data_IF_352870748598
#
_entry.id   IF_352870748598
#
_cell.length_a   1.000
_cell.length_b   1.000
_cell.length_c   1.000
_cell.angle_alpha   90.00
_cell.angle_beta   90.00
_cell.angle_gamma   90.00
#
_symmetry.space_group_name_H-M   'P 1'
#
loop_
_entity.id
_entity.type
_entity.pdbx_description
1 polymer ?
#
# COMPACT_ATOMS: atom_id res chain seq x y z
N UNK A 1 -11.50 -33.46 -16.29
CA UNK A 1 -12.02 -32.30 -16.06
C UNK A 1 -11.08 -31.57 -16.99
N UNK A 2 -9.69 -30.89 -17.04
CA UNK A 2 -8.66 -30.08 -17.82
C UNK A 2 -9.01 -30.21 -19.52
N UNK A 3 -9.05 -32.04 -19.53
CA UNK A 3 -8.97 -32.30 -20.76
C UNK A 3 -9.95 -31.92 -21.57
N UNK A 4 -11.59 -31.90 -20.59
CA UNK A 4 -12.58 -31.76 -21.36
C UNK A 4 -12.84 -29.93 -21.43
N UNK A 5 -11.99 -29.02 -20.56
CA UNK A 5 -12.07 -27.84 -20.90
C UNK A 5 -11.31 -27.01 -22.31
N UNK A 6 -10.19 -27.58 -22.07
CA UNK A 6 -9.39 -27.78 -23.45
C UNK A 6 -10.60 -28.07 -24.76
N UNK A 7 -11.38 -29.34 -25.02
CA UNK A 7 -11.83 -29.81 -26.30
C UNK A 7 -12.49 -28.62 -25.91
N UNK A 8 -13.34 -27.76 -25.07
CA UNK A 8 -14.03 -26.90 -25.30
C UNK A 8 -13.57 -25.35 -25.48
N UNK A 9 -12.82 -25.51 -25.56
CA UNK A 9 -11.82 -24.05 -25.76
C UNK A 9 -10.55 -24.30 -26.91
N UNK A 10 -10.46 -24.62 -27.47
CA UNK A 10 -9.60 -25.07 -28.39
C UNK A 10 -8.36 -23.97 -28.65
N UNK A 11 -8.68 -22.73 -28.79
CA UNK A 11 -8.38 -21.92 -28.74
C UNK A 11 -7.16 -21.10 -28.06
N UNK A 12 -7.54 -21.73 -26.79
CA UNK A 12 -6.68 -21.39 -25.35
C UNK A 12 -5.78 -22.21 -25.25
N UNK A 13 -4.32 -21.55 -24.77
CA UNK A 13 -3.28 -22.16 -24.41
C UNK A 13 -3.33 -23.39 -23.49
N UNK A 14 -3.19 -24.54 -23.22
CA UNK A 14 -3.51 -25.75 -22.41
C UNK A 14 -2.80 -24.98 -20.59
N UNK A 15 -1.68 -24.12 -20.72
CA UNK A 15 -1.10 -23.52 -19.65
C UNK A 15 -2.12 -22.03 -18.88
N UNK A 16 -2.97 -21.62 -19.79
CA UNK A 16 -4.26 -20.58 -19.62
C UNK A 16 -5.07 -21.41 -19.16
N UNK A 17 -5.59 -22.44 -19.37
CA UNK A 17 -6.67 -23.36 -19.32
C UNK A 17 -6.58 -24.14 -17.60
N UNK A 18 -5.03 -24.39 -17.19
CA UNK A 18 -4.75 -24.73 -16.24
C UNK A 18 -4.57 -23.89 -15.38
N UNK A 19 -3.82 -22.61 -15.28
CA UNK A 19 -4.20 -21.44 -14.55
C UNK A 19 -5.24 -20.85 -14.16
N UNK A 20 -6.70 -20.55 -15.33
CA UNK A 20 -7.80 -20.28 -14.66
C UNK A 20 -8.44 -21.43 -13.61
N UNK A 21 -8.12 -22.83 -14.19
CA UNK A 21 -8.56 -23.77 -13.35
C UNK A 21 -8.31 -23.84 -11.90
N UNK A 22 -6.96 -23.67 -11.80
CA UNK A 22 -6.11 -23.24 -10.04
C UNK A 22 -6.98 -22.05 -9.74
N UNK A 23 -7.05 -20.71 -10.48
CA UNK A 23 -7.55 -19.68 -9.63
C UNK A 23 -8.76 -19.76 -9.71
N UNK A 24 -9.80 -20.48 -9.99
CA UNK A 24 -11.18 -21.05 -9.71
C UNK A 24 -11.56 -22.04 -8.18
N UNK A 25 -10.06 -22.63 -7.95
CA UNK A 25 -10.62 -23.35 -6.86
C UNK A 25 -10.84 -24.84 -7.70
N UNK A 26 -10.62 -25.37 -9.12
CA UNK A 26 -11.32 -26.50 -10.08
C UNK A 26 -12.65 -26.67 -9.81
N UNK A 27 -13.18 -24.96 -9.92
CA UNK A 27 -14.56 -24.68 -9.89
C UNK A 27 -15.09 -24.79 -11.48
N UNK A 28 -15.69 -25.90 -12.10
CA UNK A 28 -16.01 -25.75 -13.21
C UNK A 28 -16.41 -24.95 -14.28
N UNK A 29 -17.83 -24.48 -13.42
CA UNK A 29 -18.58 -23.54 -14.04
C UNK A 29 -17.66 -22.24 -14.09
N UNK A 30 -16.66 -21.45 -12.65
CA UNK A 30 -16.58 -20.56 -12.63
C UNK A 30 -15.22 -20.62 -13.80
N UNK A 31 -14.41 -21.40 -14.30
CA UNK A 31 -13.50 -21.81 -15.30
C UNK A 31 -13.87 -21.74 -16.38
N UNK A 32 -15.08 -22.16 -16.82
CA UNK A 32 -15.66 -21.83 -18.15
C UNK A 32 -15.81 -20.70 -18.17
N UNK A 33 -16.44 -19.34 -17.30
CA UNK A 33 -16.67 -18.42 -17.48
C UNK A 33 -15.96 -17.20 -17.55
N UNK A 34 -14.44 -17.70 -16.76
CA UNK A 34 -13.15 -17.16 -17.29
C UNK A 34 -12.56 -17.09 -18.94
N UNK A 35 -12.43 -18.71 -18.89
CA UNK A 35 -12.23 -19.38 -20.50
C UNK A 35 -13.20 -18.23 -21.55
N UNK A 36 -14.14 -18.26 -21.35
CA UNK A 36 -15.45 -17.35 -22.30
C UNK A 36 -15.12 -16.39 -22.04
N UNK A 37 -14.86 -15.18 -20.96
CA UNK A 37 -14.50 -13.92 -20.94
C UNK A 37 -13.13 -13.94 -21.64
N UNK A 38 -12.25 -14.56 -21.52
CA UNK A 38 -10.78 -14.64 -22.34
C UNK A 38 -10.97 -14.67 -23.80
N UNK A 39 -11.95 -15.32 -24.22
CA UNK A 39 -11.87 -15.71 -25.71
C UNK A 39 -13.08 -14.47 -26.03
N UNK A 40 -13.23 -13.90 -25.78
CA UNK A 40 -14.49 -12.66 -25.87
C UNK A 40 -13.27 -11.23 -25.93
N UNK A 41 -12.65 -11.47 -25.38
CA UNK A 41 -11.65 -10.02 -24.84
C UNK A 41 -9.87 -9.93 -25.61
N UNK A 42 -9.51 -11.11 -26.43
CA UNK A 42 -8.35 -11.62 -26.82
C UNK A 42 -8.45 -11.86 -28.46
N UNK A 43 -7.23 -11.47 -29.32
CA UNK A 43 -7.11 -12.41 -30.17
C UNK A 43 -6.15 -12.98 -30.60
N UNK A 44 -4.71 -12.81 -29.70
CA UNK A 44 -3.61 -13.81 -29.69
C UNK A 44 -3.51 -14.45 -28.67
N UNK A 45 -2.85 -15.25 -28.30
CA UNK A 45 -1.98 -16.20 -27.02
C UNK A 45 -1.71 -15.14 -26.25
N UNK A 46 -0.81 -14.83 -26.42
CA UNK A 46 -0.09 -13.98 -25.91
C UNK A 46 -0.87 -12.73 -24.85
N UNK A 47 -2.07 -12.50 -25.41
CA UNK A 47 -3.23 -11.39 -24.89
C UNK A 47 -3.84 -11.91 -24.26
N UNK A 48 -3.96 -13.23 -23.97
CA UNK A 48 -4.62 -14.17 -23.08
C UNK A 48 -3.97 -14.57 -22.15
N UNK A 49 -2.69 -14.85 -22.27
CA UNK A 49 -1.74 -14.62 -20.96
C UNK A 49 -1.84 -13.67 -20.66
N UNK A 50 -1.72 -12.18 -20.94
CA UNK A 50 -1.51 -10.89 -20.31
C UNK A 50 -2.90 -10.49 -19.66
N UNK A 51 -3.97 -10.82 -20.28
CA UNK A 51 -5.54 -10.62 -19.25
C UNK A 51 -5.46 -11.44 -18.36
N UNK A 52 -5.24 -13.08 -18.50
CA UNK A 52 -5.12 -13.85 -17.55
C UNK A 52 -4.23 -13.14 -16.14
N UNK A 53 -3.19 -12.92 -16.13
CA UNK A 53 -2.46 -12.14 -15.33
C UNK A 53 -2.69 -11.19 -14.74
N UNK A 54 -3.74 -9.98 -15.53
CA UNK A 54 -4.44 -9.13 -14.89
C UNK A 54 -5.49 -9.31 -14.26
N UNK A 55 -6.40 -10.74 -14.87
CA UNK A 55 -7.31 -11.05 -13.61
C UNK A 55 -6.76 -11.95 -12.34
N UNK A 56 -5.93 -12.54 -12.37
CA UNK A 56 -4.96 -13.16 -10.92
C UNK A 56 -4.81 -12.18 -9.94
N UNK A 57 -4.22 -10.50 -10.76
CA UNK A 57 -3.77 -9.96 -9.25
C UNK A 57 -4.86 -9.16 -9.20
N UNK A 58 -5.95 -9.12 -10.04
CA UNK A 58 -6.98 -7.91 -9.78
C UNK A 58 -8.41 -8.16 -9.47
N UNK A 59 -8.78 -9.87 -10.15
CA UNK A 59 -10.16 -10.25 -10.23
C UNK A 59 -10.63 -10.74 -8.75
N UNK A 60 -10.35 -10.55 -7.60
CA UNK A 60 -10.48 -10.40 -6.15
C UNK A 60 -11.37 -9.27 -5.51
N UNK A 61 -10.85 -8.06 -6.32
CA UNK A 61 -10.91 -6.44 -5.77
C UNK A 61 -11.88 -5.83 -7.11
N UNK A 62 -11.47 -5.90 -8.59
CA UNK A 62 -12.61 -5.62 -9.39
C UNK A 62 -13.53 -6.61 -10.08
N UNK A 63 -14.69 -6.31 -10.46
CA UNK A 63 -15.17 -7.03 -11.80
C UNK A 63 -14.76 -7.26 -12.72
N UNK A 64 -14.64 -8.21 -13.53
CA UNK A 64 -14.24 -8.53 -15.05
C UNK A 64 -14.97 -7.40 -16.29
N UNK A 65 -15.75 -7.10 -15.64
CA UNK A 65 -16.50 -5.86 -16.68
C UNK A 65 -15.63 -4.78 -17.06
N UNK A 66 -14.95 -4.69 -15.77
CA UNK A 66 -14.30 -3.01 -15.51
C UNK A 66 -12.66 -3.51 -15.76
N UNK A 67 -11.86 -4.73 -15.80
CA UNK A 67 -10.50 -5.54 -16.52
C UNK A 67 -10.63 -5.16 -17.99
N UNK A 68 -11.75 -5.91 -18.20
CA UNK A 68 -11.55 -5.61 -19.59
C UNK A 68 -12.21 -4.49 -20.29
N UNK A 69 -12.96 -3.97 -19.98
CA UNK A 69 -13.25 -1.99 -20.50
C UNK A 69 -12.02 -1.76 -20.47
N UNK A 70 -11.23 -1.28 -19.40
CA UNK A 70 -9.87 -0.64 -18.65
C UNK A 70 -8.62 -1.26 -19.28
N UNK A 71 -8.93 -3.13 -20.08
CA UNK A 71 -7.90 -3.39 -21.36
C UNK A 71 -8.07 -2.78 -22.40
N UNK A 72 -9.32 -2.91 -22.64
CA UNK A 72 -9.93 -2.27 -24.03
C UNK A 72 -9.52 -0.81 -24.12
N UNK A 73 -9.69 -0.33 -23.43
CA UNK A 73 -9.40 1.90 -23.58
C UNK A 73 -7.87 1.60 -23.02
N UNK A 74 -7.27 1.16 -22.83
CA UNK A 74 -5.70 0.88 -23.05
C UNK A 74 -5.23 0.16 -24.30
N UNK A 75 -5.67 -0.04 -25.26
CA UNK A 75 -5.40 -0.68 -26.56
C UNK A 75 -5.03 -1.97 -26.21
N UNK A 76 -4.95 -2.69 -25.00
CA UNK A 76 -4.85 -4.05 -25.04
C UNK A 76 -3.22 -4.20 -24.62
N UNK A 77 -2.64 -2.64 -24.16
CA UNK A 77 -1.40 -2.68 -23.74
C UNK A 77 -1.01 -2.86 -22.38
N UNK A 78 -0.71 -4.04 -21.89
CA UNK A 78 -0.10 -4.59 -20.32
C UNK A 78 0.22 -3.66 -19.25
N UNK A 79 1.29 -3.19 -20.12
CA UNK A 79 1.43 -2.11 -18.84
C UNK A 79 0.32 -0.69 -18.39
N UNK A 80 0.45 -0.07 -19.34
CA UNK A 80 -1.37 0.80 -19.22
C UNK A 80 -2.13 0.39 -18.60
N UNK A 81 -2.41 -1.11 -18.86
CA UNK A 81 -3.55 -1.13 -18.41
C UNK A 81 -3.52 -1.80 -16.72
N UNK A 82 -2.24 -2.24 -16.57
CA UNK A 82 -2.11 -2.43 -15.49
C UNK A 82 -1.87 -1.16 -14.22
N UNK A 83 -1.79 -0.05 -15.22
CA UNK A 83 -1.40 0.98 -13.75
C UNK A 83 -2.82 1.33 -14.18
N UNK A 84 -3.68 1.47 -15.11
CA UNK A 84 -5.31 2.34 -15.15
C UNK A 84 -5.90 1.10 -14.05
N UNK A 85 -5.74 -0.37 -13.91
CA UNK A 85 -6.14 -1.01 -12.84
C UNK A 85 -6.07 -0.72 -11.52
N UNK A 86 -4.84 -0.68 -11.31
CA UNK A 86 -4.38 0.20 -9.82
C UNK A 86 -4.69 1.40 -9.18
N UNK A 87 -5.13 2.43 -10.07
CA UNK A 87 -5.45 3.81 -10.12
C UNK A 87 -6.99 3.23 -9.69
N UNK A 88 -7.61 2.62 -10.34
CA UNK A 88 -9.03 2.11 -10.27
C UNK A 88 -9.24 1.45 -8.39
N UNK A 89 -8.44 0.49 -8.18
CA UNK A 89 -8.49 -0.05 -7.11
C UNK A 89 -7.79 1.04 -5.69
N UNK A 90 -7.29 1.99 -6.16
CA UNK A 90 -6.28 3.28 -5.49
C UNK A 90 -7.47 3.88 -5.05
N UNK A 91 -8.47 4.29 -6.00
CA UNK A 91 -9.73 5.14 -5.72
C UNK A 91 -10.44 4.71 -5.24
N UNK A 92 -10.91 3.01 -5.68
CA UNK A 92 -12.50 2.40 -4.87
C UNK A 92 -11.53 2.35 -3.72
N UNK A 93 -10.37 1.87 -3.21
CA UNK A 93 -9.74 1.70 -1.93
C UNK A 93 -10.14 2.97 -1.11
N UNK A 94 -9.72 4.10 -2.00
CA UNK A 94 -9.56 5.52 -0.69
C UNK A 94 -10.79 5.89 -0.29
N UNK A 95 -12.13 5.46 -0.43
CA UNK A 95 -13.23 5.35 0.31
C UNK A 95 -13.23 4.28 1.11
N UNK A 96 -12.64 3.32 1.46
CA UNK A 96 -12.12 2.62 2.41
C UNK A 96 -11.23 2.74 3.62
N UNK A 97 -10.09 3.38 2.79
CA UNK A 97 -8.73 3.94 3.42
C UNK A 97 -9.07 5.42 3.47
N UNK A 98 -10.13 5.67 3.76
CA UNK A 98 -9.62 7.03 4.44
C UNK A 98 -8.54 7.04 5.19
N UNK A 99 -7.45 7.26 5.31
CA UNK A 99 -6.59 7.45 6.39
C UNK A 99 -6.64 8.01 7.22
N UNK A 100 -6.95 7.53 8.62
CA UNK A 100 -7.51 8.04 9.79
C UNK A 100 -6.70 9.22 9.62
N UNK A 101 -7.49 10.85 10.23
CA UNK A 101 -6.31 11.73 10.03
C UNK A 101 -5.64 11.88 11.25
N UNK A 102 -5.79 11.03 12.55
CA UNK A 102 -4.77 10.41 13.52
C UNK A 102 -3.40 10.01 13.31
N UNK A 103 -3.57 8.86 12.00
CA UNK A 103 -2.53 7.87 11.36
C UNK A 103 -1.27 9.16 10.58
N UNK A 104 -2.34 9.80 9.65
CA UNK A 104 -1.77 10.72 9.03
C UNK A 104 -0.65 12.26 9.88
N UNK A 105 -1.18 12.34 11.41
CA UNK A 105 -0.72 13.16 11.68
C UNK A 105 0.43 12.69 12.37
N UNK A 106 0.30 10.92 13.01
CA UNK A 106 1.40 10.89 13.38
C UNK A 106 2.33 10.32 12.98
N UNK A 107 2.26 9.75 11.12
CA UNK A 107 3.31 9.40 10.64
C UNK A 107 3.70 10.99 10.37
N UNK A 108 3.76 12.05 10.29
CA UNK A 108 4.16 13.49 9.79
C UNK A 108 5.21 13.62 10.77
N UNK A 109 4.51 13.96 12.12
CA UNK A 109 5.07 13.87 13.34
C UNK A 109 6.35 13.18 13.52
N UNK A 110 6.45 12.06 13.14
CA UNK A 110 7.52 10.87 13.29
C UNK A 110 8.40 11.40 11.99
N UNK A 111 7.90 11.09 11.21
CA UNK A 111 8.79 11.72 10.24
C UNK A 111 9.65 12.80 9.42
N UNK A 112 8.97 13.98 10.66
CA UNK A 112 9.70 15.35 10.96
C UNK A 112 10.80 15.00 11.89
N UNK A 113 10.17 14.66 13.22
CA UNK A 113 11.78 14.31 14.18
C UNK A 113 12.32 13.24 13.62
N UNK A 114 12.26 12.10 12.98
CA UNK A 114 13.39 11.21 12.81
C UNK A 114 14.16 12.11 11.11
N UNK A 115 13.97 12.68 10.46
CA UNK A 115 14.62 13.94 9.67
C UNK A 115 15.52 14.81 10.09
N UNK A 116 14.85 15.28 11.05
CA UNK A 116 15.80 16.45 11.97
C UNK A 116 16.64 15.96 12.94
N UNK A 117 16.74 14.63 13.67
CA UNK A 117 17.50 13.57 14.16
C UNK A 117 18.97 13.66 12.70
N UNK A 118 18.33 12.77 11.95
CA UNK A 118 19.06 11.82 10.98
C UNK A 118 19.91 13.30 10.17
N UNK A 119 19.26 14.02 9.35
CA UNK A 119 20.14 15.49 9.02
C UNK A 119 21.14 15.60 10.14
N UNK A 120 20.81 16.65 11.07
CA UNK A 120 21.69 17.21 12.36
C UNK A 120 21.67 16.64 13.13
N UNK A 121 23.15 15.63 13.27
CA UNK A 121 23.13 14.64 13.69
C UNK A 121 23.88 15.15 14.76
N UNK A 122 24.73 16.26 15.01
CA UNK A 122 26.05 16.99 15.49
C UNK A 122 25.43 17.94 16.75
N UNK A 123 23.95 18.10 16.37
CA UNK A 123 23.43 18.99 17.07
C UNK A 123 22.41 18.78 18.46
N UNK A 124 22.55 19.35 19.26
CA UNK A 124 21.70 18.34 20.65
C UNK A 124 20.30 19.10 20.72
N UNK A 125 20.22 19.97 20.19
CA UNK A 125 18.80 20.90 20.10
C UNK A 125 17.96 20.22 19.20
N UNK A 126 17.99 19.33 18.08
CA UNK A 126 16.90 18.32 17.43
C UNK A 126 17.07 16.87 18.38
N UNK A 127 17.58 16.60 19.30
CA UNK A 127 17.55 15.34 20.38
C UNK A 127 17.08 16.03 21.47
N UNK A 128 16.66 16.71 20.96
CA UNK A 128 15.20 17.25 22.44
C UNK A 128 13.52 17.71 22.11
N UNK A 129 12.97 17.35 22.60
CA UNK A 129 11.52 17.99 22.18
C UNK A 129 11.15 18.53 23.12
N UNK A 130 10.43 19.75 23.15
CA UNK A 130 9.78 20.50 24.05
C UNK A 130 8.12 20.20 24.52
N UNK A 131 7.94 19.28 25.72
CA UNK A 131 6.38 18.81 25.95
C UNK A 131 5.85 19.61 24.95
N UNK A 132 5.74 21.32 26.02
CA UNK A 132 4.22 22.18 25.34
C UNK A 132 4.38 22.33 24.35
N UNK A 133 5.49 22.75 23.34
CA UNK A 133 5.29 22.52 21.66
C UNK A 133 4.97 21.27 21.04
N UNK A 134 5.49 19.95 21.51
CA UNK A 134 4.62 18.94 21.05
C UNK A 134 3.16 19.04 20.64
N UNK A 135 2.94 19.20 22.42
CA UNK A 135 1.28 19.37 22.73
C UNK A 135 0.29 20.52 21.91
N UNK A 136 1.08 21.64 21.87
CA UNK A 136 0.16 22.80 21.39
C UNK A 136 0.66 22.67 19.77
N UNK A 137 1.64 22.20 19.17
CA UNK A 137 1.22 21.23 17.16
C UNK A 137 0.30 20.39 17.14
N UNK A 138 0.70 19.34 18.07
CA UNK A 138 -0.40 18.30 17.77
C UNK A 138 -1.98 18.13 18.45
N UNK A 139 -2.14 19.22 19.40
CA UNK A 139 -3.60 19.77 19.12
C UNK A 139 -3.97 20.50 18.15
N UNK A 140 -3.17 21.81 17.63
CA UNK A 140 -4.08 22.63 16.41
C UNK A 140 -3.87 21.38 14.99
N UNK A 141 -2.76 20.33 15.19
CA UNK A 141 -3.25 19.53 14.36
C UNK A 141 -4.61 18.63 13.86
N UNK A 142 -4.48 17.90 15.00
CA UNK A 142 -5.91 17.09 15.23
C UNK A 142 -6.99 17.97 15.61
N UNK A 143 -6.90 19.56 15.62
CA UNK A 143 -8.41 20.15 15.60
C UNK A 143 -8.64 20.39 14.18
N UNK A 144 -7.40 20.72 13.48
CA UNK A 144 -7.64 21.21 12.06
C UNK A 144 -7.59 19.56 11.07
N UNK A 145 -8.26 18.34 11.79
CA UNK A 145 -8.42 17.32 11.06
C UNK A 145 -9.41 16.66 11.70
N UNK A 146 -10.10 17.44 12.69
CA UNK A 146 -11.16 16.15 13.26
C UNK A 146 -10.51 14.87 13.98
N UNK A 147 -9.34 15.24 14.40
CA UNK A 147 -8.59 13.80 14.89
C UNK A 147 -8.78 13.96 16.42
N UNK A 148 -8.52 12.46 16.73
CA UNK A 148 -8.79 12.54 18.22
C UNK A 148 -7.02 12.36 18.80
N UNK A 149 -7.25 13.77 19.73
CA UNK A 149 -5.99 14.41 19.94
C UNK A 149 -5.34 13.37 21.24
N UNK A 150 -6.33 12.47 21.95
CA UNK A 150 -5.31 11.86 22.89
C UNK A 150 -4.72 10.77 22.64
N UNK A 151 -5.66 9.85 21.37
CA UNK A 151 -5.13 8.75 20.74
C UNK A 151 -3.97 8.77 19.97
N UNK A 152 -3.72 10.43 19.37
CA UNK A 152 -2.90 11.16 18.21
C UNK A 152 -1.92 11.03 19.33
N UNK A 153 -1.56 11.95 20.78
CA UNK A 153 -0.74 11.88 21.65
C UNK A 153 0.01 10.58 22.19
N UNK A 154 -0.91 9.72 22.44
CA UNK A 154 -0.26 8.05 22.72
C UNK A 154 0.55 7.48 21.87
N UNK A 155 -0.03 7.56 20.67
CA UNK A 155 0.62 7.05 19.25
C UNK A 155 2.42 7.72 19.49
N UNK A 156 2.06 8.83 19.68
CA UNK A 156 3.55 9.80 19.37
C UNK A 156 4.53 9.66 19.92
N UNK A 157 3.97 9.45 21.72
CA UNK A 157 5.04 9.02 22.78
C UNK A 157 5.22 7.66 22.69
N UNK A 158 4.71 6.97 22.47
CA UNK A 158 5.41 5.50 22.47
C UNK A 158 6.03 5.35 21.01
N UNK A 159 6.04 6.16 19.95
CA UNK A 159 7.01 6.14 18.54
C UNK A 159 8.08 6.66 19.18
N UNK A 160 8.21 7.88 20.05
CA UNK A 160 9.44 8.69 20.87
C UNK A 160 10.40 7.50 21.33
N UNK A 161 9.64 6.46 22.44
CA UNK A 161 9.97 5.73 22.81
C UNK A 161 10.60 4.63 22.33
N UNK A 162 10.11 4.37 20.85
CA UNK A 162 10.82 3.62 19.95
C UNK A 162 11.62 3.91 18.88
N UNK A 163 12.04 5.37 19.23
CA UNK A 163 13.13 5.85 18.67
C UNK A 163 14.51 6.13 19.19
N UNK A 164 13.90 5.62 20.73
CA UNK A 164 15.09 5.98 22.11
C UNK A 164 15.10 7.24 22.39
N UNK A 165 14.18 7.99 22.67
CA UNK A 165 14.02 8.97 23.33
C UNK A 165 13.31 8.71 24.71
N UNK A 166 13.41 9.29 26.03
CA UNK A 166 13.44 9.42 27.09
C UNK A 166 13.05 10.67 27.83
N UNK A 167 11.72 10.48 28.60
CA UNK A 167 10.85 11.32 29.45
C UNK A 167 12.19 11.77 30.28
N UNK A 168 12.43 13.29 30.86
CA UNK A 168 13.06 13.37 32.24
C UNK A 168 12.41 14.06 33.03
N UNK A 169 12.64 14.77 34.49
CA UNK A 169 11.97 15.43 35.21
C UNK A 169 11.09 16.86 35.20
N UNK A 170 11.92 16.93 33.97
CA UNK A 170 11.25 18.34 32.67
C UNK A 170 10.19 18.28 32.37
N UNK A 171 9.99 16.91 32.23
CA UNK A 171 8.51 16.00 31.13
C UNK A 171 9.02 16.54 29.73
N UNK A 172 10.21 16.92 29.67
CA UNK A 172 10.39 17.19 28.09
C UNK A 172 11.72 15.51 27.67
N UNK A 173 11.44 15.59 26.13
CA UNK A 173 12.09 14.38 25.33
C UNK A 173 12.99 14.75 24.99
N UNK A 174 14.10 13.72 25.36
CA UNK A 174 15.36 13.51 25.32
C UNK A 174 15.96 12.04 24.32
N UNK A 175 16.49 12.26 23.62
CA UNK A 175 17.16 10.81 22.84
C UNK A 175 18.26 10.62 23.61
N UNK A 176 18.00 9.00 23.81
CA UNK A 176 19.23 9.09 24.95
C UNK A 176 20.57 8.49 24.85
N UNK A 177 20.73 8.05 23.62
CA UNK A 177 22.13 7.84 22.92
C UNK A 177 23.05 8.79 22.70
N UNK A 178 24.37 8.95 23.07
CA UNK A 178 25.15 9.88 23.31
C UNK A 178 25.52 9.83 21.33
N UNK A 179 25.78 8.49 21.24
CA UNK A 179 25.79 8.23 19.98
C UNK A 179 24.85 7.74 19.36
N UNK A 180 24.53 8.66 17.92
CA UNK A 180 23.13 7.97 17.26
C UNK A 180 23.25 6.91 16.62
N UNK A 181 22.16 5.90 17.16
CA UNK A 181 22.36 4.46 16.15
C UNK A 181 21.36 4.76 14.41
N UNK A 182 22.57 5.58 14.19
CA UNK A 182 22.06 5.89 12.59
C UNK A 182 21.05 4.50 12.22
N UNK A 183 21.50 3.48 11.76
CA UNK A 183 20.86 2.32 11.15
C UNK A 183 19.21 1.99 11.83
N UNK A 184 18.95 2.08 13.27
CA UNK A 184 18.16 2.07 14.14
C UNK A 184 17.17 3.15 13.65
N UNK A 185 17.67 4.50 13.51
CA UNK A 185 16.74 5.34 12.91
C UNK A 185 16.56 5.59 11.37
N UNK A 186 17.27 4.66 10.62
CA UNK A 186 16.86 4.59 9.27
C UNK A 186 15.66 3.73 8.95
N UNK A 187 16.20 2.86 9.95
CA UNK A 187 14.56 1.57 9.68
C UNK A 187 13.74 2.14 10.33
N UNK A 188 13.38 3.20 11.11
CA UNK A 188 12.14 3.22 11.83
C UNK A 188 11.72 4.50 10.37
N UNK A 189 12.39 5.57 10.09
CA UNK A 189 12.26 6.48 8.60
C UNK A 189 11.48 5.52 7.62
N UNK A 190 12.46 4.49 7.22
CA UNK A 190 11.52 3.74 6.31
C UNK A 190 10.31 3.08 6.45
N UNK A 191 10.07 2.56 7.70
CA UNK A 191 8.75 1.97 8.17
C UNK A 191 7.81 3.05 8.14
N UNK A 192 7.98 4.48 8.47
CA UNK A 192 7.14 5.30 8.24
C UNK A 192 6.93 5.68 7.09
N UNK A 193 7.46 5.34 5.95
CA UNK A 193 7.57 6.10 4.25
C UNK A 193 7.19 5.22 3.80
N UNK A 194 7.00 3.87 4.32
CA UNK A 194 6.57 2.83 3.74
C UNK A 194 4.72 2.78 4.47
N UNK A 195 4.69 3.37 5.16
CA UNK A 195 3.13 3.61 5.51
C UNK A 195 2.29 4.39 4.87
N UNK A 196 3.27 5.29 3.96
CA UNK A 196 2.24 6.08 2.98
C UNK A 196 1.34 5.36 1.79
N UNK A 197 0.06 5.17 1.71
CA UNK A 197 -0.98 4.79 0.96
C UNK A 197 0.07 4.35 -0.35
N UNK A 198 0.69 5.34 -1.09
CA UNK A 198 1.43 5.54 -2.30
C UNK A 198 2.44 4.54 -2.15
N UNK A 199 3.15 4.33 -1.06
CA UNK A 199 4.54 3.30 -1.30
C UNK A 199 3.79 1.78 -1.49
N UNK A 200 2.83 1.34 -0.13
CA UNK A 200 2.00 0.08 -0.38
C UNK A 200 1.51 0.19 -1.69
N UNK A 201 1.07 0.90 -2.44
CA UNK A 201 0.53 0.75 -3.85
C UNK A 201 2.00 0.61 -4.70
N UNK A 202 3.37 1.40 -4.73
CA UNK A 202 4.77 1.10 -5.47
C UNK A 202 4.95 -0.18 -5.01
N UNK A 203 4.91 -0.80 -3.74
CA UNK A 203 5.63 -1.86 -3.27
C UNK A 203 4.32 -2.95 -3.79
N UNK A 204 3.36 -3.15 -4.02
CA UNK A 204 2.44 -3.65 -4.73
C UNK A 204 2.72 -4.04 -6.26
N UNK A 205 2.98 -2.98 -6.81
CA UNK A 205 3.70 -3.30 -8.71
C UNK A 205 4.82 -3.38 -8.58
N UNK A 206 5.77 -3.95 -7.43
CA UNK A 206 7.50 -4.48 -7.70
C UNK A 206 7.23 -6.34 -7.56
N UNK A 207 6.23 -6.33 -6.88
CA UNK A 207 6.27 -7.77 -6.70
C UNK A 207 5.24 -8.41 -8.05
#
# INVERSE_FOLDING_TARGET
MLAQLQQTFPKIGEEIVLKAWKQCKENVDKTKDILTWLTENTTTLQQQQYLINLFESFGTKLEKTTISQTWKNCNQILVDTRWKLLEICATSNLNEFQEENELKIIRKMCLHILWNILKYRKHVKYRQIHKQALYNYLSTKCRALCANFEKVLIDVEKNLQNFGFKKKNDDNWYYQYHHIQLLHLWECYKYWINQQIMYVFILLLIK
#
